data_IF_726359541717
#
_entry.id   IF_726359541717
#
_cell.length_a   1.000
_cell.length_b   1.000
_cell.length_c   1.000
_cell.angle_alpha   90.00
_cell.angle_beta   90.00
_cell.angle_gamma   90.00
#
_symmetry.space_group_name_H-M   'P 1'
#
loop_
_entity.id
_entity.type
_entity.pdbx_description
1 polymer ?
#
# COMPACT_ATOMS: atom_id res chain seq x y z
N UNK A 1 12.25 4.92 25.87
CA UNK A 1 13.49 5.84 25.69
C UNK A 1 14.20 4.78 25.15
N UNK A 2 15.04 4.55 24.23
CA UNK A 2 15.97 3.83 23.47
C UNK A 2 16.06 4.13 22.59
N UNK A 3 16.76 5.18 22.24
CA UNK A 3 17.42 5.77 20.71
C UNK A 3 18.54 4.93 20.86
N UNK A 4 18.18 3.70 19.64
CA UNK A 4 19.65 2.78 19.16
C UNK A 4 20.37 4.00 17.91
N UNK A 5 21.47 4.13 18.00
CA UNK A 5 22.43 5.20 17.61
C UNK A 5 22.69 4.45 16.05
N UNK A 6 22.36 4.79 15.47
CA UNK A 6 22.64 4.20 13.74
C UNK A 6 24.09 4.79 13.73
N UNK A 7 25.30 3.69 14.09
CA UNK A 7 26.75 3.71 13.80
C UNK A 7 27.28 4.23 12.15
N UNK A 8 27.45 5.14 11.82
CA UNK A 8 28.19 5.07 10.51
C UNK A 8 29.48 4.38 10.40
N UNK A 9 29.50 3.54 9.92
CA UNK A 9 30.92 2.50 9.34
C UNK A 9 31.17 2.66 7.91
N UNK A 10 32.15 3.68 7.46
CA UNK A 10 32.32 3.73 6.11
C UNK A 10 34.21 3.33 5.80
N UNK A 11 34.11 2.18 5.73
CA UNK A 11 35.39 2.03 4.66
C UNK A 11 35.05 1.10 3.46
N UNK A 12 35.02 0.58 1.98
CA UNK A 12 35.76 1.13 1.42
C UNK A 12 36.15 0.73 0.08
N UNK A 13 36.29 1.16 -0.86
CA UNK A 13 36.28 0.89 -2.19
C UNK A 13 36.11 -0.28 -3.16
N UNK A 14 35.50 -0.84 -3.73
CA UNK A 14 35.92 -2.05 -4.82
C UNK A 14 34.70 -1.74 -5.65
N UNK A 15 34.94 -1.27 -7.20
CA UNK A 15 33.54 -1.50 -8.34
C UNK A 15 32.62 -0.08 -8.38
N UNK A 16 32.51 0.63 -9.20
CA UNK A 16 31.93 1.77 -9.19
C UNK A 16 30.43 1.28 -10.06
N UNK A 17 29.48 -0.08 -9.31
CA UNK A 17 28.71 -0.60 -9.57
C UNK A 17 27.41 -0.64 -8.56
N UNK A 18 26.62 -0.50 -9.33
CA UNK A 18 25.28 -0.73 -7.88
C UNK A 18 25.54 -1.73 -7.27
N UNK A 19 25.69 -1.84 -5.72
CA UNK A 19 25.67 -2.69 -4.61
C UNK A 19 25.26 -4.28 -5.31
N UNK A 20 23.81 -4.18 -6.10
CA UNK A 20 22.82 -5.08 -5.68
C UNK A 20 22.41 -5.01 -7.40
N UNK A 21 21.80 -6.37 -8.09
CA UNK A 21 21.34 -6.58 -9.16
C UNK A 21 19.84 -7.58 -8.68
N UNK A 22 18.76 -7.23 -8.95
CA UNK A 22 17.45 -8.02 -8.55
C UNK A 22 17.49 -9.27 -9.98
N UNK A 23 17.50 -10.19 -9.50
CA UNK A 23 17.79 -11.83 -10.38
C UNK A 23 16.24 -11.98 -10.63
N UNK A 24 15.04 -12.03 -10.10
CA UNK A 24 13.88 -12.45 -9.85
C UNK A 24 13.31 -11.05 -9.05
N UNK A 25 12.12 -10.55 -10.12
CA UNK A 25 11.37 -9.84 -9.41
C UNK A 25 9.86 -10.13 -9.70
N UNK A 26 8.91 -10.91 -8.70
CA UNK A 26 7.54 -11.33 -8.38
C UNK A 26 6.52 -10.13 -8.29
N UNK A 27 6.01 -9.51 -8.86
CA UNK A 27 4.86 -8.67 -7.92
C UNK A 27 3.43 -9.58 -7.93
N UNK A 28 3.42 -9.08 -6.82
CA UNK A 28 1.80 -9.61 -6.73
C UNK A 28 0.71 -8.13 -6.53
N UNK A 29 -0.51 -7.97 -6.96
CA UNK A 29 -1.21 -6.48 -6.76
C UNK A 29 -2.60 -7.45 -6.55
N UNK A 30 -3.10 -7.13 -5.57
CA UNK A 30 -4.14 -7.23 -4.94
C UNK A 30 -5.09 -6.08 -5.51
N UNK A 31 -6.19 -5.98 -6.60
CA UNK A 31 -6.39 -4.73 -6.87
C UNK A 31 -8.38 -4.96 -6.45
N UNK A 32 -8.58 -6.02 -5.92
CA UNK A 32 -9.93 -6.84 -5.69
C UNK A 32 -10.86 -5.60 -4.46
N UNK A 33 -10.59 -5.14 -3.45
CA UNK A 33 -11.33 -4.42 -2.58
C UNK A 33 -10.25 -2.82 -3.44
N UNK A 34 -11.25 -1.53 -2.02
CA UNK A 34 -10.79 -0.63 -2.20
C UNK A 34 -8.94 0.00 -1.99
N UNK A 35 -8.75 -0.62 -1.54
CA UNK A 35 -7.30 -0.29 -1.12
C UNK A 35 -6.18 -1.31 -1.83
N UNK A 36 -5.76 -0.95 -2.79
CA UNK A 36 -4.71 -1.65 -3.23
C UNK A 36 -3.53 -2.62 -2.43
N UNK A 37 -2.83 -3.46 -2.89
CA UNK A 37 -2.00 -4.37 -1.62
C UNK A 37 -0.77 -4.61 -2.89
N UNK A 38 0.45 -3.93 -2.60
CA UNK A 38 1.30 -5.06 -3.43
C UNK A 38 2.11 -5.49 -2.76
N UNK A 39 2.76 -6.66 -3.13
CA UNK A 39 3.86 -7.64 -2.34
C UNK A 39 4.73 -7.78 -3.83
N UNK A 40 5.89 -7.76 -3.36
CA UNK A 40 7.27 -7.57 -4.13
C UNK A 40 7.99 -8.93 -3.74
N UNK A 41 7.82 -10.23 -4.33
CA UNK A 41 9.05 -10.80 -4.13
C UNK A 41 9.98 -10.52 -4.94
N UNK A 42 11.41 -10.24 -4.07
CA UNK A 42 12.94 -9.68 -4.44
C UNK A 42 13.38 -10.86 -4.42
N UNK A 43 14.44 -10.91 -5.53
CA UNK A 43 15.49 -11.73 -5.13
C UNK A 43 16.79 -11.11 -5.64
N UNK A 44 18.02 -10.60 -4.66
CA UNK A 44 18.62 -9.30 -5.13
C UNK A 44 20.33 -10.09 -4.80
N UNK A 45 21.32 -9.96 -5.73
CA UNK A 45 22.23 -10.61 -5.96
C UNK A 45 23.45 -9.81 -5.89
N UNK A 46 24.56 -10.06 -4.53
CA UNK A 46 25.32 -8.88 -4.09
C UNK A 46 26.76 -8.77 -5.02
N UNK A 47 26.96 -7.67 -5.18
CA UNK A 47 28.58 -7.40 -5.65
C UNK A 47 29.36 -6.62 -5.52
N UNK A 48 28.66 -6.63 -3.31
CA UNK A 48 29.72 -6.03 -2.49
C UNK A 48 30.05 -6.67 -1.33
N UNK A 49 30.79 -6.72 -0.74
CA UNK A 49 31.18 -7.57 0.62
C UNK A 49 30.38 -6.77 1.91
N UNK A 50 29.58 -7.17 2.70
CA UNK A 50 29.71 -6.47 3.93
C UNK A 50 28.55 -5.82 3.57
N UNK A 51 27.68 -5.57 2.42
CA UNK A 51 25.97 -5.08 1.80
C UNK A 51 25.41 -5.80 3.14
N UNK A 52 25.08 -4.15 4.16
CA UNK A 52 23.92 -3.83 5.30
C UNK A 52 22.30 -3.12 4.80
N UNK A 53 22.58 -2.98 4.17
CA UNK A 53 21.35 -2.14 3.69
C UNK A 53 21.08 -2.31 1.94
N UNK A 54 19.61 -2.96 1.97
CA UNK A 54 18.69 -2.63 0.56
C UNK A 54 17.98 -1.42 0.35
N UNK A 55 17.92 -0.78 -1.30
CA UNK A 55 16.71 0.43 -1.64
C UNK A 55 15.45 -0.03 -1.96
N UNK A 56 14.57 0.49 -2.00
CA UNK A 56 13.21 0.30 -2.40
C UNK A 56 13.40 1.80 -3.42
N UNK A 57 13.25 2.12 -4.35
CA UNK A 57 12.68 3.26 -5.20
C UNK A 57 11.30 2.75 -6.06
N UNK A 58 10.60 3.97 -5.78
CA UNK A 58 9.26 4.35 -6.36
C UNK A 58 9.54 5.94 -7.11
N UNK A 59 8.66 5.94 -8.03
CA UNK A 59 8.15 7.29 -8.65
C UNK A 59 7.84 8.34 -7.72
N UNK A 60 8.10 9.34 -7.54
CA UNK A 60 6.98 9.90 -6.41
C UNK A 60 5.79 10.47 -6.40
N UNK A 61 4.81 10.68 -7.62
CA UNK A 61 3.76 10.25 -7.92
C UNK A 61 3.09 9.10 -7.34
N UNK A 62 3.95 7.75 -7.66
CA UNK A 62 3.03 6.75 -6.64
C UNK A 62 3.71 6.75 -5.10
N UNK A 63 4.96 6.96 -4.90
CA UNK A 63 5.51 7.28 -3.77
C UNK A 63 4.12 8.12 -2.60
N UNK A 64 4.10 8.97 -3.15
CA UNK A 64 3.04 9.60 -2.33
C UNK A 64 1.66 9.47 -1.84
N UNK A 65 1.08 8.30 -3.06
CA UNK A 65 0.54 7.17 -2.51
C UNK A 65 0.26 6.54 -1.50
N UNK A 66 1.50 6.09 -1.03
CA UNK A 66 1.93 4.57 -0.12
C UNK A 66 1.33 4.86 1.05
N UNK A 67 0.50 4.51 1.69
CA UNK A 67 0.08 4.76 3.12
C UNK A 67 0.87 3.80 4.12
N UNK A 68 1.22 2.09 3.93
CA UNK A 68 2.43 1.91 4.62
C UNK A 68 3.14 0.70 3.55
N UNK A 69 3.95 1.16 4.16
CA UNK A 69 5.44 0.16 3.01
C UNK A 69 5.88 -0.85 4.57
N UNK A 70 6.11 -2.02 4.51
CA UNK A 70 6.61 -3.14 5.22
C UNK A 70 7.54 -3.88 4.14
N UNK A 71 8.80 -4.96 5.26
CA UNK A 71 9.72 -5.58 4.02
C UNK A 71 10.26 -6.08 5.25
N UNK A 72 9.71 -7.68 4.61
CA UNK A 72 10.26 -9.05 5.45
C UNK A 72 11.46 -9.90 4.70
N UNK A 73 12.34 -10.46 5.61
CA UNK A 73 13.29 -11.56 5.30
C UNK A 73 12.45 -12.55 4.45
N UNK A 74 13.30 -13.77 3.90
CA UNK A 74 12.63 -15.22 3.41
C UNK A 74 12.08 -15.69 4.88
N UNK A 75 12.24 -16.15 5.61
CA UNK A 75 11.94 -16.38 6.73
C UNK A 75 10.50 -15.95 7.57
N UNK A 76 10.47 -14.39 7.30
CA UNK A 76 8.98 -13.51 7.62
C UNK A 76 9.36 -12.07 8.74
N UNK A 77 10.71 -11.98 8.81
CA UNK A 77 11.60 -11.55 9.87
C UNK A 77 10.99 -10.23 9.31
N UNK A 78 10.22 -9.23 9.92
CA UNK A 78 10.21 -7.13 9.33
C UNK A 78 11.29 -7.27 9.81
N UNK A 79 11.58 -6.52 8.73
CA UNK A 79 12.90 -5.32 8.62
C UNK A 79 12.91 -4.48 9.03
N UNK A 80 13.66 -3.34 9.74
CA UNK A 80 13.38 -2.05 9.45
C UNK A 80 13.82 -0.96 8.46
N UNK A 81 12.61 -0.51 8.39
CA UNK A 81 12.38 0.37 6.97
C UNK A 81 12.71 1.98 7.48
N UNK A 82 13.65 2.81 7.14
CA UNK A 82 13.76 4.32 7.04
C UNK A 82 13.00 4.65 6.44
N UNK A 83 12.58 5.93 7.29
CA UNK A 83 11.73 6.95 6.63
C UNK A 83 11.60 7.17 5.35
N UNK A 84 10.71 7.32 4.22
CA UNK A 84 11.31 7.77 2.80
C UNK A 84 12.11 9.25 2.65
N UNK A 85 12.90 9.40 1.91
CA UNK A 85 13.59 10.11 1.08
C UNK A 85 13.40 10.58 -0.15
N UNK A 86 12.89 11.80 -0.16
CA UNK A 86 12.42 11.91 -1.69
C UNK A 86 13.56 12.83 -2.61
N UNK A 87 14.05 12.65 -3.78
CA UNK A 87 14.98 13.46 -4.88
C UNK A 87 14.27 14.27 -5.10
N UNK A 88 14.50 15.90 -4.58
CA UNK A 88 14.27 17.29 -5.48
C UNK A 88 14.64 17.23 -6.52
N UNK A 89 14.01 17.81 -7.26
CA UNK A 89 14.49 18.64 -8.82
C UNK A 89 15.52 19.63 -8.21
N UNK A 90 16.70 19.54 -8.23
CA UNK A 90 17.47 20.21 -7.47
C UNK A 90 18.26 21.26 -8.81
N UNK A 91 17.74 22.47 -9.42
CA UNK A 91 17.98 22.99 -9.77
C UNK A 91 18.70 24.35 -9.58
N UNK A 92 20.19 23.63 -9.57
CA UNK A 92 21.20 24.45 -9.36
C UNK A 92 22.58 24.23 -8.58
N UNK A 93 22.89 22.77 -8.13
CA UNK A 93 23.81 22.30 -7.88
C UNK A 93 24.91 21.36 -8.50
N UNK A 94 25.80 22.24 -9.96
CA UNK A 94 26.38 20.97 -9.86
C UNK A 94 27.36 21.07 -8.86
N UNK A 95 27.80 19.49 -8.26
CA UNK A 95 28.41 19.24 -6.92
C UNK A 95 28.22 17.56 -6.93
N UNK A 96 29.28 17.06 -7.85
CA UNK A 96 29.27 15.42 -7.82
C UNK A 96 30.04 15.46 -6.14
N UNK A 97 29.50 14.96 -5.32
CA UNK A 97 30.29 13.74 -4.20
C UNK A 97 29.70 12.48 -4.32
N UNK A 98 30.56 11.94 -4.87
CA UNK A 98 31.11 10.17 -4.20
C UNK A 98 29.75 9.46 -4.48
N UNK A 99 29.61 8.61 -5.33
CA UNK A 99 30.22 7.11 -5.24
C UNK A 99 28.98 6.60 -5.02
N UNK A 100 27.60 7.01 -4.50
CA UNK A 100 26.05 5.92 -4.74
C UNK A 100 25.18 6.64 -5.96
N UNK A 101 24.40 5.55 -6.81
CA UNK A 101 24.11 5.91 -7.68
C UNK A 101 22.77 7.31 -6.81
N UNK A 102 23.39 8.37 -7.79
CA UNK A 102 22.08 9.29 -7.42
C UNK A 102 20.67 9.36 -7.18
N UNK A 103 19.78 9.17 -6.49
CA UNK A 103 18.54 9.05 -7.19
C UNK A 103 18.01 10.24 -7.84
N UNK A 104 17.77 9.57 -8.76
CA UNK A 104 17.00 10.83 -10.07
C UNK A 104 16.36 11.42 -9.17
N UNK A 105 16.06 12.90 -9.94
CA UNK A 105 15.13 13.68 -9.56
C UNK A 105 13.56 13.56 -9.80
N UNK A 106 12.65 13.45 -8.89
CA UNK A 106 11.17 13.08 -8.81
C UNK A 106 11.10 11.69 -8.35
N UNK A 107 12.01 10.92 -7.98
CA UNK A 107 11.86 9.58 -7.00
C UNK A 107 12.01 9.66 -5.29
N UNK A 108 11.48 8.82 -5.07
CA UNK A 108 11.69 8.36 -3.56
C UNK A 108 12.09 7.21 -3.54
N UNK A 109 13.18 6.88 -1.88
CA UNK A 109 13.71 6.03 -1.72
C UNK A 109 13.37 5.48 -0.08
N UNK A 110 13.21 4.28 0.07
CA UNK A 110 12.77 3.59 1.51
C UNK A 110 14.13 2.75 1.66
N UNK A 111 15.35 2.85 2.35
CA UNK A 111 16.67 2.17 2.84
C UNK A 111 16.06 1.07 3.91
N UNK A 112 15.73 -0.08 3.41
CA UNK A 112 15.94 -1.05 4.45
C UNK A 112 17.57 -1.90 4.72
N UNK A 113 17.10 -1.46 6.08
CA UNK A 113 18.53 -2.29 6.76
C UNK A 113 17.87 -4.15 6.84
N UNK A 114 19.33 -4.55 6.31
CA UNK A 114 19.46 -5.99 6.24
C UNK A 114 19.73 -6.84 7.97
N UNK A 115 19.34 -7.84 8.27
CA UNK A 115 18.94 -8.49 9.39
C UNK A 115 20.42 -8.81 9.30
N UNK A 116 21.28 -9.08 8.17
CA UNK A 116 22.96 -9.48 8.34
C UNK A 116 23.18 -8.96 7.50
N UNK A 117 24.48 -8.63 7.11
CA UNK A 117 25.12 -8.54 6.05
C UNK A 117 25.58 -9.34 5.41
N UNK A 118 25.28 -9.12 3.91
CA UNK A 118 25.75 -10.09 2.99
C UNK A 118 26.43 -9.29 1.72
N UNK A 119 27.21 -10.83 2.02
CA UNK A 119 28.65 -10.49 1.22
C UNK A 119 28.78 -10.89 -0.54
N UNK A 120 29.69 -10.82 -1.12
CA UNK A 120 29.59 -10.71 -2.64
C UNK A 120 29.19 -11.85 -3.16
N UNK A 121 28.26 -12.32 -4.14
CA UNK A 121 28.09 -13.59 -4.55
C UNK A 121 26.87 -14.25 -3.79
N UNK A 122 26.50 -13.37 -3.09
CA UNK A 122 25.45 -13.76 -1.85
C UNK A 122 23.95 -13.30 -2.47
N UNK A 123 22.99 -14.25 -2.22
CA UNK A 123 21.15 -14.07 -2.62
C UNK A 123 20.31 -13.25 -1.34
N UNK A 124 20.24 -12.31 -1.38
CA UNK A 124 19.34 -11.93 -0.50
C UNK A 124 17.53 -11.73 -1.10
N UNK A 125 16.76 -12.40 -0.20
CA UNK A 125 14.98 -12.44 -0.45
C UNK A 125 14.84 -11.57 0.33
N UNK A 126 13.96 -10.81 -0.54
CA UNK A 126 13.40 -9.67 0.20
C UNK A 126 11.37 -10.09 -0.01
N UNK A 127 10.76 -9.22 0.70
CA UNK A 127 9.07 -9.49 0.13
C UNK A 127 8.81 -7.96 0.84
N UNK A 128 8.37 -7.23 0.03
CA UNK A 128 8.07 -5.95 0.06
C UNK A 128 6.86 -5.79 -0.38
N UNK A 129 6.00 -5.24 1.05
CA UNK A 129 4.77 -5.24 1.02
C UNK A 129 4.37 -3.28 1.08
N UNK A 130 3.29 -3.14 0.20
CA UNK A 130 2.74 -1.91 0.46
C UNK A 130 1.25 -1.75 0.22
N UNK A 131 0.48 -0.73 0.72
CA UNK A 131 -0.77 -0.81 0.91
C UNK A 131 -0.88 0.73 0.22
N UNK A 132 -1.52 1.22 -0.92
CA UNK A 132 -1.83 2.09 -1.53
C UNK A 132 -3.29 1.96 -1.82
N UNK A 133 -3.84 3.31 -0.33
CA UNK A 133 -5.13 3.67 -0.72
C UNK A 133 -5.13 4.54 -1.55
N UNK A 134 -6.98 4.54 -2.35
CA UNK A 134 -7.14 5.77 -3.41
C UNK A 134 -6.13 5.23 -4.26
N UNK A 135 -5.79 4.26 -4.83
CA UNK A 135 -5.17 4.37 -6.02
C UNK A 135 -6.07 3.47 -6.88
N UNK A 136 -7.57 3.26 -7.04
CA UNK A 136 -8.37 2.98 -7.50
C UNK A 136 -8.89 4.19 -7.95
N UNK A 137 -9.54 4.87 -8.81
CA UNK A 137 -9.82 6.07 -9.18
C UNK A 137 -11.95 5.34 -10.15
N UNK A 138 -12.72 5.64 -9.57
CA UNK A 138 -13.99 5.58 -10.03
C UNK A 138 -13.86 6.47 -11.56
N UNK A 139 -14.51 5.52 -12.99
CA UNK A 139 -14.22 5.86 -14.05
C UNK A 139 -15.59 4.84 -14.35
N UNK A 140 -16.55 5.92 -14.66
CA UNK A 140 -16.98 7.35 -14.38
C UNK A 140 -17.12 7.58 -13.11
N UNK A 141 -16.99 8.87 -12.72
CA UNK A 141 -16.68 9.22 -11.93
C UNK A 141 -18.03 9.50 -10.99
N UNK A 142 -19.01 9.75 -12.21
CA UNK A 142 -20.60 9.88 -11.97
C UNK A 142 -21.37 8.45 -12.33
N UNK A 143 -22.41 7.53 -11.76
CA UNK A 143 -23.38 6.38 -12.37
C UNK A 143 -24.30 5.99 -11.73
N UNK A 144 -25.65 5.80 -12.08
CA UNK A 144 -26.56 5.67 -11.64
C UNK A 144 -26.70 4.49 -10.91
N UNK A 145 -27.51 4.46 -10.06
CA UNK A 145 -27.70 3.27 -8.94
C UNK A 145 -27.72 1.59 -9.57
N UNK A 146 -28.17 1.75 -10.88
CA UNK A 146 -27.63 0.44 -11.41
C UNK A 146 -26.80 0.03 -12.64
N UNK A 147 -25.64 1.01 -12.59
CA UNK A 147 -24.84 1.32 -13.21
C UNK A 147 -23.72 0.16 -12.77
N UNK A 148 -23.00 -0.58 -13.76
CA UNK A 148 -21.73 -0.81 -13.39
C UNK A 148 -20.77 -0.41 -12.86
N UNK A 149 -20.16 -0.16 -11.40
CA UNK A 149 -18.97 0.28 -10.97
C UNK A 149 -17.43 -0.04 -11.49
N UNK A 150 -17.52 0.96 -12.19
CA UNK A 150 -15.82 0.91 -13.21
C UNK A 150 -14.69 1.66 -12.37
N UNK A 151 -13.78 1.00 -12.70
CA UNK A 151 -12.58 1.60 -11.99
C UNK A 151 -11.28 1.78 -12.55
N UNK A 152 -10.76 2.86 -12.74
CA UNK A 152 -8.70 2.60 -13.50
C UNK A 152 -7.80 2.61 -11.99
N UNK A 153 -7.38 1.24 -12.09
CA UNK A 153 -5.75 1.41 -11.59
C UNK A 153 -4.57 2.18 -12.78
N UNK A 154 -3.89 2.97 -11.97
CA UNK A 154 -2.94 3.63 -12.83
C UNK A 154 -1.72 2.91 -12.04
N UNK A 155 -0.70 2.75 -12.72
CA UNK A 155 0.41 2.16 -12.17
C UNK A 155 1.67 1.98 -13.17
N UNK A 156 2.53 1.33 -12.88
CA UNK A 156 3.75 0.80 -13.75
C UNK A 156 3.71 -0.78 -14.07
N UNK A 157 3.77 -1.23 -15.27
CA UNK A 157 3.74 -2.50 -15.48
C UNK A 157 5.03 -3.40 -15.23
N UNK A 158 6.02 -2.79 -14.51
CA UNK A 158 7.71 -2.59 -13.61
C UNK A 158 7.90 -2.53 -12.48
N UNK A 159 8.31 -3.17 -11.88
CA UNK A 159 8.54 -2.97 -10.15
C UNK A 159 9.99 -1.67 -10.37
N UNK A 160 9.56 -0.83 -10.30
CA UNK A 160 10.40 0.01 -9.95
C UNK A 160 11.53 0.07 -8.80
N UNK A 161 12.70 -0.01 -9.59
CA UNK A 161 13.88 -0.21 -8.32
C UNK A 161 15.33 0.46 -8.71
N UNK A 162 16.17 1.19 -7.71
CA UNK A 162 17.28 1.66 -8.21
C UNK A 162 18.40 0.61 -8.41
N UNK A 163 18.01 -0.73 -8.59
CA UNK A 163 18.49 -2.03 -9.26
C UNK A 163 18.27 -2.24 -10.67
N UNK A 164 19.07 -2.95 -11.62
CA UNK A 164 18.64 -3.12 -12.87
C UNK A 164 18.03 -4.87 -12.34
N UNK A 165 17.30 -4.99 -13.45
CA UNK A 165 16.36 -6.33 -12.86
C UNK A 165 16.34 -7.26 -14.04
N UNK A 166 17.02 -8.47 -14.04
CA UNK A 166 17.11 -9.83 -14.49
C UNK A 166 15.82 -10.45 -15.43
N UNK A 167 15.46 -10.60 -15.02
CA UNK A 167 13.51 -11.19 -14.71
C UNK A 167 12.49 -10.39 -14.17
N UNK A 168 11.50 -9.95 -14.24
CA UNK A 168 10.03 -9.32 -13.52
C UNK A 168 9.00 -10.01 -13.98
N UNK A 169 8.11 -10.25 -13.15
CA UNK A 169 6.72 -10.82 -13.76
C UNK A 169 5.43 -9.95 -12.84
N UNK A 170 4.80 -9.65 -12.86
CA UNK A 170 3.45 -8.86 -12.22
C UNK A 170 2.11 -10.07 -12.53
N UNK A 171 1.54 -10.46 -11.69
CA UNK A 171 0.46 -10.91 -11.40
C UNK A 171 -0.63 -9.93 -10.64
N UNK A 172 -2.14 -9.39 -11.47
CA UNK A 172 -2.77 -8.77 -10.73
C UNK A 172 -4.17 -9.50 -10.53
N UNK A 173 -4.85 -9.25 -9.09
CA UNK A 173 -6.21 -9.78 -9.17
C UNK A 173 -7.03 -8.77 -9.25
N UNK A 174 -8.24 -8.75 -10.16
CA UNK A 174 -9.13 -7.50 -9.81
C UNK A 174 -10.46 -8.24 -9.04
N UNK A 175 -11.27 -7.22 -8.78
CA UNK A 175 -12.12 -7.35 -8.10
C UNK A 175 -13.46 -8.62 -8.67
N UNK A 176 -13.34 -8.49 -9.99
CA UNK A 176 -14.28 -9.49 -10.57
C UNK A 176 -13.55 -9.71 -12.39
N UNK A 177 -14.39 -10.45 -13.24
CA UNK A 177 -13.68 -11.41 -14.37
C UNK A 177 -14.14 -10.32 -15.26
N UNK A 178 -14.99 -8.73 -14.71
CA UNK A 178 -15.07 -8.41 -16.11
C UNK A 178 -14.32 -6.83 -16.27
N UNK A 179 -13.49 -7.21 -17.22
CA UNK A 179 -11.74 -6.78 -17.18
C UNK A 179 -12.58 -5.50 -18.80
N UNK A 180 -12.67 -4.03 -18.56
CA UNK A 180 -12.76 -3.66 -20.03
C UNK A 180 -11.66 -3.11 -20.93
N UNK A 181 -10.74 -2.91 -20.20
CA UNK A 181 -9.19 -2.73 -21.19
C UNK A 181 -8.17 -2.86 -19.84
N UNK A 182 -6.59 -3.22 -21.14
CA UNK A 182 -5.79 -2.94 -20.30
C UNK A 182 -4.55 -1.76 -21.80
N UNK A 183 -4.11 -0.60 -21.06
CA UNK A 183 -3.38 -0.13 -21.66
C UNK A 183 -2.04 0.13 -20.89
N UNK A 184 -1.12 -0.48 -21.93
CA UNK A 184 0.35 -0.68 -21.79
C UNK A 184 1.13 0.97 -22.70
N UNK A 185 1.72 1.72 -22.30
CA UNK A 185 2.97 2.48 -22.88
C UNK A 185 3.80 1.89 -23.82
N UNK A 186 4.42 0.67 -23.39
CA UNK A 186 5.14 -0.17 -24.47
C UNK A 186 4.20 -0.85 -25.13
N UNK A 187 4.55 -1.09 -26.70
CA UNK A 187 4.54 -1.25 -28.11
C UNK A 187 4.23 -3.43 -27.87
N UNK A 188 4.66 -3.54 -26.58
CA UNK A 188 4.20 -4.88 -26.65
C UNK A 188 3.17 -6.04 -25.44
N UNK A 189 2.13 -5.05 -25.94
CA UNK A 189 0.41 -5.70 -25.17
C UNK A 189 0.39 -7.25 -25.45
N UNK A 190 1.41 -7.87 -25.93
CA UNK A 190 0.88 -9.34 -25.99
C UNK A 190 1.71 -9.87 -24.68
N UNK A 191 2.11 -9.84 -23.99
CA UNK A 191 2.51 -10.00 -22.48
C UNK A 191 1.67 -9.83 -21.63
N UNK A 192 0.59 -9.53 -21.67
CA UNK A 192 -0.61 -9.54 -20.82
C UNK A 192 -1.44 -10.96 -21.27
N UNK A 193 -1.72 -11.92 -19.72
CA UNK A 193 -2.52 -13.01 -19.89
C UNK A 193 -3.89 -12.73 -19.21
N UNK A 194 -5.04 -12.45 -19.03
CA UNK A 194 -6.07 -12.74 -18.54
C UNK A 194 -7.01 -14.60 -18.72
N UNK A 195 -6.63 -14.22 -17.13
CA UNK A 195 -7.96 -15.76 -16.53
C UNK A 195 -8.67 -15.18 -15.74
N UNK A 196 -9.94 -15.60 -15.95
CA UNK A 196 -11.03 -14.87 -15.09
C UNK A 196 -10.67 -13.27 -14.05
N UNK A 197 -10.69 -13.14 -12.65
CA UNK A 197 -10.18 -12.45 -12.12
C UNK A 197 -8.83 -12.04 -11.95
N UNK A 198 -7.80 -13.12 -12.73
CA UNK A 198 -6.67 -13.05 -12.77
C UNK A 198 -6.05 -12.20 -13.89
N UNK A 199 -4.80 -11.40 -13.70
CA UNK A 199 -4.13 -11.01 -15.23
C UNK A 199 -2.57 -10.89 -14.98
N UNK A 200 -1.99 -11.58 -15.88
CA UNK A 200 -0.33 -12.27 -15.94
C UNK A 200 0.42 -10.60 -16.40
N UNK A 201 1.13 -10.14 -16.32
CA UNK A 201 1.58 -8.96 -17.21
C UNK A 201 3.50 -9.18 -17.36
N UNK A 202 4.09 -10.00 -18.18
CA UNK A 202 5.36 -10.04 -18.28
C UNK A 202 5.59 -11.92 -18.97
N UNK A 203 6.23 -12.42 -18.78
CA UNK A 203 8.01 -12.16 -18.17
C UNK A 203 8.42 -10.61 -18.91
N UNK A 204 8.89 -9.88 -18.39
CA UNK A 204 9.99 -9.12 -18.77
C UNK A 204 11.60 -8.97 -18.41
N UNK A 205 12.36 -8.96 -19.17
CA UNK A 205 13.82 -9.54 -19.06
C UNK A 205 14.83 -8.10 -19.33
N UNK A 206 15.92 -8.14 -18.26
CA UNK A 206 16.86 -6.96 -18.61
C UNK A 206 16.26 -5.61 -18.52
N UNK A 207 15.58 -5.04 -17.39
CA UNK A 207 15.35 -4.30 -17.12
C UNK A 207 15.94 -3.19 -16.45
N UNK A 208 16.11 -1.80 -16.85
CA UNK A 208 17.58 -1.27 -16.32
C UNK A 208 17.08 -0.18 -14.95
N UNK A 209 18.37 0.22 -14.08
CA UNK A 209 17.55 0.74 -12.84
C UNK A 209 16.72 2.09 -13.59
N UNK A 210 15.80 2.41 -12.48
CA UNK A 210 14.44 3.84 -12.50
C UNK A 210 13.79 3.46 -13.59
N UNK A 211 13.48 2.17 -14.59
CA UNK A 211 12.81 2.00 -15.90
C UNK A 211 11.74 2.05 -15.43
N UNK A 212 10.26 3.10 -16.19
CA UNK A 212 9.05 3.16 -16.16
C UNK A 212 8.73 2.80 -17.05
N UNK A 213 7.54 1.61 -16.99
CA UNK A 213 6.56 1.71 -18.31
C UNK A 213 5.11 2.05 -18.01
N UNK A 214 4.70 2.97 -17.93
CA UNK A 214 3.37 3.64 -17.26
C UNK A 214 2.07 2.47 -17.79
N UNK A 215 1.19 2.29 -17.26
CA UNK A 215 0.54 0.93 -17.34
C UNK A 215 -1.38 1.95 -16.70
N UNK A 216 -2.30 1.40 -17.42
CA UNK A 216 -3.84 1.70 -16.80
C UNK A 216 -4.70 0.21 -17.40
N UNK A 217 -5.47 -0.05 -15.80
CA UNK A 217 -6.49 -0.97 -15.85
C UNK A 217 -7.66 -0.74 -15.73
N UNK A 218 -8.49 -0.54 -16.69
CA UNK A 218 -9.80 -0.06 -15.99
C UNK A 218 -10.67 -1.76 -16.17
N UNK A 219 -11.87 -2.16 -15.25
CA UNK A 219 -12.41 -2.78 -14.37
C UNK A 219 -13.19 -2.74 -14.04
N UNK A 220 -14.45 -3.51 -13.58
CA UNK A 220 -15.65 -3.76 -12.49
C UNK A 220 -15.12 -4.05 -11.48
N UNK A 221 -15.24 -3.29 -10.54
CA UNK A 221 -15.67 -3.30 -8.73
C UNK A 221 -17.03 -3.83 -8.16
N UNK A 222 -17.25 -4.41 -7.33
CA UNK A 222 -18.52 -4.73 -6.46
C UNK A 222 -17.94 -3.85 -5.46
N UNK A 223 -17.04 -3.87 -4.77
CA UNK A 223 -16.33 -3.39 -3.54
C UNK A 223 -16.61 -2.19 -3.03
N UNK A 224 -17.42 -1.87 -1.82
CA UNK A 224 -17.69 -0.44 -1.10
C UNK A 224 -16.88 0.31 -0.92
N UNK A 225 -16.15 1.92 -1.56
CA UNK A 225 -15.28 2.27 -1.24
C UNK A 225 -15.67 2.80 -0.14
N UNK A 226 -15.05 2.57 1.05
CA UNK A 226 -15.31 3.14 2.31
C UNK A 226 -14.26 3.67 3.25
N UNK A 227 -14.17 5.10 3.38
CA UNK A 227 -13.32 6.37 3.38
C UNK A 227 -13.42 6.65 5.01
N UNK A 228 -12.55 6.52 5.59
CA UNK A 228 -12.61 7.50 6.94
C UNK A 228 -11.98 8.69 7.02
N UNK A 229 -12.92 9.81 7.11
CA UNK A 229 -12.30 10.90 6.72
C UNK A 229 -11.93 11.83 7.92
N UNK A 230 -12.39 11.25 8.93
CA UNK A 230 -12.02 11.71 10.28
C UNK A 230 -12.11 10.56 11.18
N UNK A 231 -11.08 10.19 11.99
CA UNK A 231 -11.36 9.55 13.51
C UNK A 231 -10.41 10.37 14.25
N UNK A 232 -11.57 10.42 15.87
CA UNK A 232 -11.30 11.29 16.71
C UNK A 232 -11.52 10.19 18.04
N UNK A 233 -10.21 9.76 18.39
CA UNK A 233 -9.94 8.49 19.77
C UNK A 233 -9.63 9.52 20.97
N UNK A 234 -10.84 9.23 21.80
CA UNK A 234 -10.42 9.90 23.41
C UNK A 234 -9.80 8.37 24.08
N UNK A 235 -8.94 8.62 24.73
CA UNK A 235 -8.53 7.19 25.49
C UNK A 235 -8.47 7.81 27.04
N UNK A 236 -9.47 7.87 28.20
CA UNK A 236 -9.49 8.12 29.27
C UNK A 236 -9.36 6.96 30.34
N UNK A 237 -8.20 7.34 30.81
CA UNK A 237 -7.54 6.82 32.34
C UNK A 237 -8.29 6.20 33.48
N UNK A 238 -8.93 5.64 33.96
CA UNK A 238 -9.15 5.76 35.53
C UNK A 238 -7.96 4.72 36.49
N UNK A 239 -7.29 5.53 36.81
CA UNK A 239 -6.18 4.75 38.30
C UNK A 239 -7.20 4.16 39.28
N UNK A 240 -6.78 2.85 39.74
CA UNK A 240 -7.50 2.68 40.50
C UNK A 240 -7.25 3.09 41.75
N UNK A 241 -6.26 4.11 42.12
CA UNK A 241 -6.09 4.56 43.67
C UNK A 241 -6.40 5.67 43.61
N UNK A 242 -7.46 6.31 42.57
CA UNK A 242 -7.96 7.68 43.33
C UNK A 242 -9.20 7.52 43.12
N UNK A 243 -10.30 8.20 44.27
CA UNK A 243 -11.35 8.45 43.90
C UNK A 243 -11.46 9.94 42.79
N UNK A 244 -11.22 9.51 41.99
CA UNK A 244 -11.32 10.55 40.54
C UNK A 244 -13.05 10.77 39.84
N UNK A 245 -13.16 12.19 39.66
CA UNK A 245 -13.88 12.34 39.29
C UNK A 245 -14.37 11.40 37.40
N UNK A 246 -13.30 10.75 36.97
CA UNK A 246 -13.68 10.09 36.00
C UNK A 246 -13.92 8.62 36.18
N UNK A 247 -13.81 8.04 37.77
CA UNK A 247 -14.39 6.80 38.23
C UNK A 247 -15.91 6.30 37.82
N UNK A 248 -16.39 7.35 37.41
CA UNK A 248 -17.80 7.03 37.45
C UNK A 248 -18.41 6.87 35.87
N UNK A 249 -17.27 7.28 34.92
CA UNK A 249 -17.52 7.35 33.53
C UNK A 249 -16.98 5.96 33.17
N UNK A 250 -15.75 5.89 33.63
CA UNK A 250 -15.16 4.26 33.19
C UNK A 250 -15.78 2.79 34.04
N UNK A 251 -16.96 3.13 35.21
CA UNK A 251 -17.16 2.44 35.63
C UNK A 251 -16.80 1.51 36.91
N UNK A 252 -15.08 1.86 37.10
CA UNK A 252 -14.29 1.66 38.15
C UNK A 252 -12.58 2.23 37.75
N UNK A 253 -11.77 1.22 37.98
CA UNK A 253 -10.53 1.74 37.72
C UNK A 253 -10.10 0.78 36.30
N UNK A 254 -9.60 1.31 35.12
CA UNK A 254 -9.31 0.75 33.50
C UNK A 254 -9.46 1.97 32.83
N UNK A 255 -9.54 1.46 31.25
CA UNK A 255 -9.46 2.69 30.46
C UNK A 255 -10.54 2.36 29.60
N UNK A 256 -11.37 3.48 29.54
CA UNK A 256 -12.23 3.69 28.51
C UNK A 256 -11.51 4.26 27.25
N UNK A 257 -12.33 4.03 26.10
CA UNK A 257 -11.93 4.42 24.52
C UNK A 257 -13.25 4.97 23.77
N UNK A 258 -13.49 5.93 23.72
CA UNK A 258 -14.62 6.52 22.53
C UNK A 258 -13.97 6.95 21.23
N UNK A 259 -14.52 6.38 20.32
CA UNK A 259 -14.24 6.69 18.50
C UNK A 259 -15.09 7.04 18.25
N UNK A 260 -15.26 8.66 17.30
CA UNK A 260 -15.43 9.60 16.41
C UNK A 260 -15.63 9.38 15.65
N UNK A 261 -15.93 8.19 14.18
CA UNK A 261 -15.62 8.10 12.85
C UNK A 261 -16.92 9.11 11.96
N UNK A 262 -16.07 10.31 11.19
CA UNK A 262 -16.83 10.74 9.56
C UNK A 262 -16.28 9.44 9.09
N UNK A 263 -17.34 8.84 8.21
CA UNK A 263 -17.11 7.93 7.50
C UNK A 263 -18.02 8.20 6.02
N UNK A 264 -17.24 8.06 4.94
CA UNK A 264 -18.03 8.46 3.50
C UNK A 264 -17.64 7.33 1.87
N UNK A 265 -18.71 6.99 1.24
CA UNK A 265 -18.46 6.50 0.51
C UNK A 265 -17.74 7.36 -0.88
N UNK A 266 -16.19 6.79 -1.10
CA UNK A 266 -15.74 7.31 -2.37
C UNK A 266 -15.64 7.05 -3.38
N UNK A 267 -15.93 5.68 -3.71
CA UNK A 267 -16.39 5.19 -4.95
C UNK A 267 -17.55 6.15 -6.01
N UNK A 268 -18.00 5.68 -7.26
CA UNK A 268 -19.01 6.47 -7.92
C UNK A 268 -19.86 7.23 -7.16
N UNK A 269 -20.17 8.44 -7.89
CA UNK A 269 -21.06 9.21 -6.97
C UNK A 269 -22.57 8.89 -7.37
N UNK A 270 -23.53 8.72 -6.42
CA UNK A 270 -24.83 8.14 -7.44
C UNK A 270 -25.29 9.51 -8.20
N UNK A 271 -25.65 9.11 -9.64
CA UNK A 271 -26.56 10.31 -10.63
C UNK A 271 -27.53 10.08 -10.41
N UNK A 272 -28.19 10.97 -10.01
CA UNK A 272 -29.86 11.39 -9.87
C UNK A 272 -30.73 10.53 -8.57
N UNK A 273 -31.94 10.15 -8.60
CA UNK A 273 -31.96 9.67 -7.11
C UNK A 273 -32.05 8.15 -6.48
N UNK A 274 -32.45 7.76 -5.55
CA UNK A 274 -32.17 6.73 -4.85
C UNK A 274 -33.62 6.09 -4.48
N UNK A 275 -33.99 4.66 -5.41
CA UNK A 275 -34.56 3.97 -5.57
C UNK A 275 -34.97 3.10 -4.14
N UNK A 276 -35.08 2.91 -3.30
CA UNK A 276 -35.41 1.51 -2.12
C UNK A 276 -36.01 0.46 -3.17
N UNK A 277 -36.42 0.64 -3.77
CA UNK A 277 -37.31 -0.52 -4.14
C UNK A 277 -36.39 -1.24 -4.97
N UNK A 278 -35.72 -0.95 -6.15
CA UNK A 278 -34.69 -1.30 -6.52
C UNK A 278 -33.39 -1.88 -6.22
N UNK A 279 -32.98 -0.78 -4.99
CA UNK A 279 -32.25 -1.37 -3.93
C UNK A 279 -32.78 -2.85 -3.37
N UNK A 280 -33.98 -2.73 -2.87
CA UNK A 280 -34.56 -4.24 -2.36
C UNK A 280 -34.79 -5.53 -3.24
N UNK A 281 -34.64 -5.17 -4.60
CA UNK A 281 -35.36 -6.01 -5.50
C UNK A 281 -33.61 -6.73 -6.42
N UNK A 282 -32.63 -5.82 -6.38
CA UNK A 282 -31.51 -6.50 -6.43
C UNK A 282 -30.75 -7.23 -5.24
N UNK A 283 -31.15 -7.28 -4.27
CA UNK A 283 -30.80 -7.83 -2.83
C UNK A 283 -29.64 -6.91 -2.34
N UNK A 284 -29.67 -5.59 -2.49
CA UNK A 284 -29.16 -4.06 -1.91
C UNK A 284 -27.56 -4.29 -2.84
N UNK A 285 -27.15 -5.16 -3.72
CA UNK A 285 -25.79 -5.74 -4.43
C UNK A 285 -25.42 -4.23 -5.24
N UNK A 286 -23.91 -3.84 -4.70
CA UNK A 286 -23.29 -2.71 -5.51
C UNK A 286 -22.46 -1.83 -4.57
N UNK A 287 -22.03 -0.57 -5.14
CA UNK A 287 -20.80 0.01 -4.42
C UNK A 287 -20.94 0.37 -2.81
N UNK A 288 -22.80 0.11 -2.76
CA UNK A 288 -22.92 0.69 -1.05
C UNK A 288 -22.25 -0.23 -0.14
N UNK A 289 -21.65 0.18 1.10
CA UNK A 289 -21.35 -0.43 2.44
C UNK A 289 -22.94 -0.17 3.03
N UNK A 290 -23.15 -1.82 4.03
CA UNK A 290 -23.91 -1.85 4.78
C UNK A 290 -23.73 -2.07 6.32
N UNK A 291 -22.55 -2.29 6.30
CA UNK A 291 -22.35 -2.80 7.72
C UNK A 291 -20.63 -1.95 8.24
N UNK A 292 -20.73 -1.86 8.84
CA UNK A 292 -19.03 -1.28 9.42
C UNK A 292 -18.85 -2.50 10.85
N UNK A 293 -17.37 -3.08 10.64
CA UNK A 293 -16.99 -3.88 11.38
C UNK A 293 -15.64 -3.18 12.32
N UNK A 294 -15.79 -3.71 13.34
CA UNK A 294 -14.41 -3.20 13.89
C UNK A 294 -14.28 -4.18 14.67
N UNK A 295 -12.87 -4.60 15.38
CA UNK A 295 -12.45 -5.23 15.98
C UNK A 295 -12.45 -5.18 17.33
N UNK A 296 -13.00 -5.53 18.44
CA UNK A 296 -12.85 -4.79 19.76
C UNK A 296 -11.48 -6.20 20.33
N UNK A 297 -11.21 -5.32 21.46
CA UNK A 297 -10.11 -6.35 22.81
C UNK A 297 -11.15 -7.63 23.16
N UNK A 298 -10.77 -8.82 23.50
CA UNK A 298 -11.99 -9.60 24.11
C UNK A 298 -11.85 -9.39 25.52
N UNK A 299 -11.45 -8.08 26.15
CA UNK A 299 -11.65 -7.33 27.45
C UNK A 299 -12.67 -6.73 27.13
N UNK A 300 -13.03 -6.23 26.03
CA UNK A 300 -14.05 -5.25 26.04
C UNK A 300 -15.33 -4.89 26.44
N UNK A 301 -15.84 -4.44 27.28
CA UNK A 301 -17.29 -4.30 27.95
C UNK A 301 -17.85 -3.01 28.05
N UNK A 302 -19.43 -3.07 28.00
CA UNK A 302 -19.54 -1.64 27.69
C UNK A 302 -19.77 -0.73 26.65
N UNK A 303 -19.74 -1.93 25.44
CA UNK A 303 -19.40 -1.62 23.87
C UNK A 303 -20.97 -0.53 23.32
N UNK A 304 -21.12 0.30 23.22
CA UNK A 304 -22.23 1.30 23.09
C UNK A 304 -21.97 2.03 21.57
N UNK A 305 -23.26 2.12 20.37
CA UNK A 305 -23.36 2.69 19.32
C UNK A 305 -24.10 4.11 19.61
N UNK A 306 -23.98 4.85 19.25
CA UNK A 306 -24.29 6.32 18.82
C UNK A 306 -23.87 7.13 17.70
N UNK A 307 -24.86 7.36 16.80
CA UNK A 307 -24.55 9.11 16.34
C UNK A 307 -25.25 10.41 16.64
N UNK A 308 -25.12 11.25 16.10
CA UNK A 308 -24.88 12.68 16.26
C UNK A 308 -26.50 12.72 16.97
N UNK A 309 -27.16 11.76 16.67
CA UNK A 309 -29.18 11.81 17.05
C UNK A 309 -29.50 10.76 17.92
N UNK A 310 -28.96 10.29 18.04
CA UNK A 310 -29.31 9.06 19.84
C UNK A 310 -28.13 7.71 19.26
N UNK A 311 -29.03 6.89 19.47
CA UNK A 311 -28.49 5.34 19.50
C UNK A 311 -28.49 4.79 18.66
N UNK A 312 -27.78 3.74 17.69
CA UNK A 312 -27.91 2.59 17.27
C UNK A 312 -28.03 1.59 17.40
N UNK A 313 -29.61 0.89 17.42
CA UNK A 313 -29.53 -0.41 17.92
C UNK A 313 -29.65 -1.67 16.77
N UNK A 314 -29.12 -0.83 15.28
CA UNK A 314 -28.45 -2.02 14.55
C UNK A 314 -27.23 -2.28 14.55
N UNK A 315 -27.02 -2.86 15.55
CA UNK A 315 -25.35 -3.27 15.60
C UNK A 315 -25.77 -4.76 16.39
N UNK A 316 -24.47 -5.34 16.10
CA UNK A 316 -24.49 -6.90 16.90
C UNK A 316 -22.54 -6.99 16.91
N UNK A 317 -22.11 -7.77 18.38
CA UNK A 317 -21.20 -7.45 19.33
C UNK A 317 -21.03 -8.94 19.04
#
# INVERSE_FOLDING_TARGET
LVVAALASCGVGVCGGGPAFTNLQVTRAVDASGHVVRMAAQVAAFSHVNGASAYEIAMPSTQASGVAALAVQDRDGNKLVVAPMECAEADASRGGSRGGTTATPAGWCTWRVALARAVDEGQVVELIVSAALPHALRPHPAEVAQNDPHLVLLKGDHFFTSPYATERQQTRMRLATDRLESIWAATAEPRNAAVHGDAVVIGPFERIEAFETSPMEVHFETDAPFVTVTRCEREIIVAPASLWSPWSWLVGGAGVAIEEVYDVRNTGAALRGGFSRLEYASRGARGNSFRRLAAELPAAARGVYYRDSIGNISTSTI
#
